data_IF_649419652535
#
_entry.id   IF_649419652535
#
_cell.length_a   1.000
_cell.length_b   1.000
_cell.length_c   1.000
_cell.angle_alpha   90.00
_cell.angle_beta   90.00
_cell.angle_gamma   90.00
#
_symmetry.space_group_name_H-M   'P 1'
#
loop_
_entity.id
_entity.type
_entity.pdbx_description
1 polymer ?
#
# COMPACT_ATOMS: atom_id res chain seq x y z
N UNK A 1 -0.20 -87.63 40.71
CA UNK A 1 0.07 -86.67 41.29
C UNK A 1 0.61 -85.85 40.01
N UNK A 2 -0.04 -84.51 39.95
CA UNK A 2 0.56 -83.53 39.17
C UNK A 2 0.51 -82.29 39.68
N UNK A 3 1.08 -81.63 39.81
CA UNK A 3 1.30 -79.64 40.87
C UNK A 3 0.85 -79.12 39.80
N UNK A 4 -0.32 -78.25 39.61
CA UNK A 4 -0.85 -77.39 38.97
C UNK A 4 -0.03 -75.58 39.32
N UNK A 5 1.18 -75.48 38.77
CA UNK A 5 1.91 -73.78 39.18
C UNK A 5 0.48 -73.25 38.30
N UNK A 6 -0.13 -72.16 39.50
CA UNK A 6 -0.65 -70.93 38.95
C UNK A 6 -0.02 -69.46 39.01
N UNK A 7 0.15 -69.69 37.38
CA UNK A 7 1.03 -67.89 37.33
C UNK A 7 0.09 -66.87 37.95
N UNK A 8 0.45 -66.13 38.81
CA UNK A 8 0.00 -64.55 38.74
C UNK A 8 0.40 -63.79 37.79
N UNK A 9 -0.01 -63.22 36.93
CA UNK A 9 0.08 -61.98 35.46
C UNK A 9 -0.18 -60.84 37.11
N UNK A 10 0.29 -59.81 37.29
CA UNK A 10 0.16 -58.76 37.62
C UNK A 10 0.10 -57.90 36.84
N UNK A 11 -1.38 -57.05 36.51
CA UNK A 11 -1.16 -56.22 35.00
C UNK A 11 -0.97 -54.96 35.88
N UNK A 12 0.02 -53.92 35.77
CA UNK A 12 0.53 -52.89 36.25
C UNK A 12 -0.18 -51.61 35.41
N UNK A 13 -1.63 -51.09 35.61
CA UNK A 13 -1.92 -50.32 35.18
C UNK A 13 -1.54 -48.73 35.05
N UNK A 14 -0.48 -48.48 34.18
CA UNK A 14 -0.10 -46.82 34.59
C UNK A 14 -1.04 -46.21 34.09
N UNK A 15 -0.71 -45.16 35.57
CA UNK A 15 -1.75 -44.35 35.31
C UNK A 15 -1.18 -43.20 34.52
N UNK A 16 -1.15 -42.29 32.88
CA UNK A 16 -0.84 -41.32 32.91
C UNK A 16 -1.21 -40.19 33.51
N UNK A 17 -0.90 -39.77 34.46
CA UNK A 17 -1.13 -38.11 34.86
C UNK A 17 -0.86 -37.06 33.67
N UNK A 18 -1.62 -36.66 33.08
CA UNK A 18 -2.13 -35.31 32.00
C UNK A 18 -1.46 -34.18 33.18
N UNK A 19 -0.31 -34.12 32.65
CA UNK A 19 0.04 -32.51 33.36
C UNK A 19 -0.99 -31.86 32.33
N UNK A 20 -1.29 -30.55 33.25
CA UNK A 20 -2.48 -30.20 33.44
C UNK A 20 -1.69 -28.50 32.12
N UNK A 21 -2.66 -28.63 30.52
CA UNK A 21 -1.65 -27.80 29.83
C UNK A 21 -1.41 -26.50 30.69
N UNK A 22 -0.17 -25.98 31.18
CA UNK A 22 -0.18 -24.30 31.07
C UNK A 22 -1.13 -23.42 30.40
N UNK A 23 -1.98 -23.06 31.13
CA UNK A 23 -2.61 -21.81 30.71
C UNK A 23 -1.33 -20.63 30.00
N UNK A 24 -1.80 -21.33 28.19
CA UNK A 24 -0.89 -20.46 27.30
C UNK A 24 -0.93 -19.09 27.56
N UNK A 25 0.14 -18.22 28.21
CA UNK A 25 -0.32 -16.81 28.51
C UNK A 25 -0.95 -16.26 27.04
N UNK A 26 -1.74 -15.52 27.46
CA UNK A 26 -2.50 -14.74 26.00
C UNK A 26 -1.86 -13.52 25.94
N UNK A 27 -0.89 -14.67 23.94
CA UNK A 27 -0.89 -13.32 23.18
C UNK A 27 -1.57 -12.64 22.68
N UNK A 28 -2.42 -12.22 23.47
CA UNK A 28 -3.83 -10.87 23.05
C UNK A 28 -3.67 -9.50 23.32
N UNK A 29 -3.07 -8.84 22.71
CA UNK A 29 -3.20 -7.31 23.52
C UNK A 29 -4.84 -7.30 23.36
N UNK A 30 -5.92 -6.31 24.33
CA UNK A 30 -6.92 -6.00 24.17
C UNK A 30 -6.72 -4.94 25.02
N UNK A 31 -7.70 -3.93 25.05
CA UNK A 31 -8.12 -3.00 25.52
C UNK A 31 -7.62 -1.44 25.28
N UNK A 32 -7.39 -0.81 26.32
CA UNK A 32 -6.79 0.65 26.59
C UNK A 32 -4.84 0.59 26.31
N UNK A 33 -4.70 -0.16 26.71
CA UNK A 33 -3.19 0.21 27.21
C UNK A 33 -1.98 -0.91 26.83
N UNK A 34 -1.02 -0.53 26.23
CA UNK A 34 0.43 -1.13 25.66
C UNK A 34 1.32 -2.06 26.41
N UNK A 35 1.08 -1.96 27.97
CA UNK A 35 1.79 -2.28 28.84
C UNK A 35 2.71 -3.33 28.56
N UNK A 36 1.58 -4.98 28.16
CA UNK A 36 2.05 -6.51 27.46
C UNK A 36 2.50 -6.36 26.24
N UNK A 37 2.21 -5.12 25.19
CA UNK A 37 3.40 -5.37 24.18
C UNK A 37 4.22 -6.00 23.85
N UNK A 38 5.73 -5.93 24.79
CA UNK A 38 6.37 -6.65 25.16
C UNK A 38 6.51 -7.83 25.34
N UNK A 39 5.39 -8.43 25.78
CA UNK A 39 5.58 -9.75 26.15
C UNK A 39 5.02 -10.51 24.90
N UNK A 40 4.10 -9.61 24.24
CA UNK A 40 3.10 -10.60 23.37
C UNK A 40 3.66 -10.61 22.24
N UNK A 41 4.50 -9.46 21.71
CA UNK A 41 5.76 -9.55 20.53
C UNK A 41 6.63 -10.43 20.35
N UNK A 42 6.93 -11.24 22.10
CA UNK A 42 7.28 -12.50 21.63
C UNK A 42 6.67 -13.62 21.34
N UNK A 43 5.60 -14.38 21.23
CA UNK A 43 4.31 -14.55 20.28
C UNK A 43 4.65 -15.10 18.91
N UNK A 44 4.19 -16.63 19.06
CA UNK A 44 4.72 -16.60 17.21
C UNK A 44 3.10 -16.58 16.72
N UNK A 45 2.65 -16.44 17.41
CA UNK A 45 0.70 -16.33 17.26
C UNK A 45 -0.05 -15.02 18.21
N UNK A 46 0.21 -14.13 17.54
CA UNK A 46 -0.35 -12.54 18.08
C UNK A 46 -1.60 -12.14 17.52
N UNK A 47 -2.65 -12.42 18.60
CA UNK A 47 -4.26 -11.15 18.61
C UNK A 47 -3.91 -10.04 18.83
N UNK A 48 -4.78 -9.25 18.10
CA UNK A 48 -4.91 -7.41 18.45
C UNK A 48 -6.27 -7.31 18.44
N UNK A 49 -6.98 -7.41 19.93
CA UNK A 49 -8.64 -7.75 19.63
C UNK A 49 -9.00 -6.71 19.93
N UNK A 50 -9.69 -6.02 19.90
CA UNK A 50 -10.62 -4.40 20.45
C UNK A 50 -9.59 -3.48 21.51
N UNK A 51 -9.04 -3.09 20.42
CA UNK A 51 -7.78 -2.37 21.09
C UNK A 51 -8.27 -1.05 20.54
N UNK A 52 -7.75 -0.15 21.45
CA UNK A 52 -7.65 1.58 21.81
C UNK A 52 -5.69 1.49 22.11
N UNK A 53 -4.99 1.79 21.10
CA UNK A 53 -3.87 2.61 21.30
C UNK A 53 -4.02 4.17 21.74
N UNK A 54 -2.99 4.27 23.04
CA UNK A 54 -2.83 5.51 23.46
C UNK A 54 -2.01 6.50 22.96
N UNK A 55 -3.17 7.90 23.07
CA UNK A 55 -2.37 9.20 22.11
C UNK A 55 -1.06 9.30 22.28
N UNK A 56 -0.56 9.48 21.21
CA UNK A 56 0.83 9.66 20.09
C UNK A 56 1.68 8.58 21.14
N UNK A 57 1.06 7.16 20.51
CA UNK A 57 1.88 5.97 20.83
C UNK A 57 1.78 5.15 19.81
N UNK A 58 2.90 4.29 19.02
CA UNK A 58 2.89 3.79 17.99
C UNK A 58 2.09 2.29 18.49
N UNK A 59 1.17 1.54 17.86
CA UNK A 59 1.19 -0.10 17.97
C UNK A 59 2.70 -0.94 17.38
N UNK A 60 3.88 -0.92 18.07
CA UNK A 60 4.90 -1.57 17.89
C UNK A 60 4.84 -2.66 17.39
N UNK A 61 4.67 -3.43 16.23
CA UNK A 61 5.02 -4.88 16.29
C UNK A 61 6.26 -4.75 15.25
N UNK A 62 7.37 -4.17 15.85
CA UNK A 62 8.85 -4.16 14.66
C UNK A 62 9.88 -5.07 16.00
N UNK A 63 10.04 -5.94 14.64
CA UNK A 63 11.65 -6.84 15.39
C UNK A 63 10.58 -8.25 15.59
N UNK A 64 9.60 -8.55 15.07
CA UNK A 64 8.60 -9.87 15.29
C UNK A 64 9.93 -10.97 14.78
N UNK A 65 9.74 -12.13 15.42
CA UNK A 65 10.63 -13.56 15.34
C UNK A 65 9.90 -14.04 13.75
N UNK A 66 10.56 -14.70 12.76
CA UNK A 66 10.36 -15.28 11.87
C UNK A 66 9.56 -16.08 11.44
N UNK A 67 8.50 -16.47 11.02
CA UNK A 67 7.12 -16.64 10.83
C UNK A 67 6.11 -16.21 11.88
N UNK A 68 5.65 -15.47 12.52
CA UNK A 68 4.89 -14.87 13.36
C UNK A 68 3.87 -14.24 12.67
N UNK A 69 2.42 -14.68 13.09
CA UNK A 69 1.25 -14.32 12.77
C UNK A 69 0.81 -13.43 13.37
N UNK A 70 0.49 -12.55 13.27
CA UNK A 70 -0.24 -11.19 13.71
C UNK A 70 -1.99 -11.34 13.10
N UNK A 71 -3.06 -11.32 13.89
CA UNK A 71 -4.36 -11.27 13.72
C UNK A 71 -4.84 -10.36 14.40
N UNK A 72 -5.64 -8.94 13.72
CA UNK A 72 -6.62 -8.67 14.08
C UNK A 72 -8.01 -9.05 13.97
N UNK A 73 -8.48 -8.49 15.22
CA UNK A 73 -10.07 -9.43 15.16
C UNK A 73 -10.69 -8.30 16.25
N UNK A 74 -11.94 -7.72 15.85
CA UNK A 74 -12.92 -6.52 16.50
C UNK A 74 -12.39 -5.14 15.92
N UNK A 75 -12.44 -4.36 16.92
CA UNK A 75 -11.76 -3.17 16.43
C UNK A 75 -10.90 -2.24 16.87
N UNK A 76 -9.78 -1.96 15.98
CA UNK A 76 -8.79 -1.29 16.67
C UNK A 76 -8.84 -0.03 16.32
N UNK A 77 -8.85 1.09 17.47
CA UNK A 77 -9.02 2.42 17.39
C UNK A 77 -7.47 3.23 17.83
N UNK A 78 -7.51 4.16 17.41
CA UNK A 78 -6.01 5.41 18.14
C UNK A 78 -6.54 6.78 18.39
N UNK A 79 -6.42 6.70 19.72
CA UNK A 79 -6.31 7.92 20.49
C UNK A 79 -6.18 9.61 19.74
N UNK A 80 -6.23 10.49 19.80
CA UNK A 80 -6.06 11.29 18.90
C UNK A 80 -4.70 12.30 19.61
N UNK A 81 -3.53 12.88 18.58
CA UNK A 81 -2.31 13.52 18.83
C UNK A 81 -2.04 13.75 17.66
N UNK A 82 -1.44 15.18 17.66
CA UNK A 82 -1.00 15.66 16.62
C UNK A 82 0.91 15.16 16.57
N UNK A 83 1.08 14.25 15.50
CA UNK A 83 2.36 13.83 15.79
C UNK A 83 2.54 12.97 14.53
N UNK A 84 3.90 13.02 13.69
CA UNK A 84 3.51 12.26 12.64
C UNK A 84 3.48 10.61 12.61
N UNK A 85 3.45 10.53 13.34
CA UNK A 85 3.47 8.64 13.46
C UNK A 85 4.96 7.73 13.33
N UNK A 86 4.51 6.34 12.55
CA UNK A 86 2.93 5.73 12.07
C UNK A 86 2.37 5.26 13.40
N UNK A 87 0.66 4.90 13.31
CA UNK A 87 0.25 4.45 14.19
C UNK A 87 0.74 3.38 14.34
N UNK A 88 1.03 2.58 13.33
CA UNK A 88 1.20 0.90 13.31
C UNK A 88 2.76 0.81 12.81
N UNK A 89 3.47 0.11 13.24
CA UNK A 89 4.24 -0.26 12.67
C UNK A 89 4.72 -1.67 12.36
N UNK A 90 5.34 -2.14 11.29
CA UNK A 90 5.30 -3.72 12.00
C UNK A 90 6.71 -4.39 10.73
N UNK A 91 7.56 -4.98 11.56
CA UNK A 91 8.92 -5.72 10.84
C UNK A 91 9.50 -6.72 11.43
N UNK A 92 9.72 -7.47 10.41
CA UNK A 92 10.09 -8.85 10.51
C UNK A 92 10.09 -9.78 9.54
N UNK A 93 10.78 -11.11 9.52
CA UNK A 93 10.97 -12.05 8.39
C UNK A 93 9.69 -13.10 8.07
N UNK A 94 8.99 -13.13 6.58
CA UNK A 94 8.01 -14.09 6.98
C UNK A 94 6.91 -13.75 7.95
N UNK A 95 6.52 -12.98 8.28
CA UNK A 95 5.62 -12.37 8.94
C UNK A 95 4.10 -12.46 8.19
N UNK A 96 3.12 -12.51 8.81
CA UNK A 96 1.92 -13.00 7.86
C UNK A 96 1.23 -12.55 9.15
N UNK A 97 0.31 -10.98 8.59
CA UNK A 97 -0.36 -10.17 8.68
C UNK A 97 -2.27 -10.39 8.51
N UNK A 98 -2.94 -10.85 9.76
CA UNK A 98 -4.17 -11.53 8.54
C UNK A 98 -5.19 -10.66 9.36
N UNK A 99 -6.55 -10.11 8.57
CA UNK A 99 -8.04 -9.47 9.52
C UNK A 99 -8.16 -10.92 9.88
N UNK A 100 -9.13 -10.89 11.27
CA UNK A 100 -10.64 -11.95 11.28
C UNK A 100 -11.74 -11.00 10.62
N UNK A 101 -12.50 -12.06 10.09
CA UNK A 101 -14.04 -11.87 9.89
C UNK A 101 -14.54 -10.63 10.93
N UNK A 102 -14.95 -9.59 9.90
CA UNK A 102 -15.15 -8.73 10.85
C UNK A 102 -14.66 -7.41 11.36
N UNK A 103 -13.13 -7.61 11.53
CA UNK A 103 -12.60 -6.74 12.10
C UNK A 103 -12.37 -5.95 11.43
N UNK A 104 -12.06 -4.71 11.92
CA UNK A 104 -11.79 -3.01 11.55
C UNK A 104 -10.62 -2.31 12.37
N UNK A 105 -9.77 -1.85 11.15
CA UNK A 105 -8.34 -1.05 12.10
C UNK A 105 -9.07 0.51 11.48
N UNK A 106 -9.36 1.45 12.31
CA UNK A 106 -10.12 2.67 12.01
C UNK A 106 -9.13 3.88 12.60
N UNK A 107 -8.42 4.46 11.69
CA UNK A 107 -7.28 5.50 11.86
C UNK A 107 -8.41 6.45 12.52
N UNK A 108 -9.69 6.67 12.35
CA UNK A 108 -10.44 7.95 12.86
C UNK A 108 -10.27 9.17 12.69
N UNK A 109 -9.32 9.02 11.29
CA UNK A 109 -8.61 10.54 10.64
C UNK A 109 -10.01 11.57 10.90
N UNK A 110 -10.76 12.03 10.64
CA UNK A 110 -11.90 13.13 10.63
C UNK A 110 -11.48 14.14 12.33
N UNK A 111 -10.41 13.51 13.01
CA UNK A 111 -10.01 14.00 14.30
C UNK A 111 -8.67 14.65 13.54
N UNK A 112 -7.93 14.58 12.99
CA UNK A 112 -6.88 14.77 12.06
C UNK A 112 -7.46 15.83 10.83
N UNK A 113 -8.19 15.53 10.05
CA UNK A 113 -8.25 15.95 8.74
C UNK A 113 -8.84 17.56 8.89
N UNK A 114 -8.25 18.21 8.84
CA UNK A 114 -8.73 20.11 8.70
C UNK A 114 -8.25 20.29 6.67
N UNK A 115 -8.68 19.40 5.43
CA UNK A 115 -8.13 20.15 4.58
C UNK A 115 -7.00 20.43 3.83
N UNK A 116 -5.91 20.40 4.16
CA UNK A 116 -4.60 21.35 4.21
C UNK A 116 -4.02 20.00 4.07
N UNK A 117 -4.05 18.71 4.32
CA UNK A 117 -3.50 17.79 4.18
C UNK A 117 -1.55 17.96 4.70
N UNK A 118 -0.57 17.60 4.02
CA UNK A 118 0.95 18.08 4.99
C UNK A 118 0.98 19.61 5.02
N UNK A 119 0.28 20.47 4.32
CA UNK A 119 0.48 21.78 4.70
C UNK A 119 -0.16 22.04 6.26
N UNK A 120 -1.51 21.33 6.85
CA UNK A 120 -1.99 21.40 7.64
C UNK A 120 -1.22 21.25 9.21
N UNK A 121 -2.31 20.30 9.87
CA UNK A 121 -2.08 19.68 11.48
C UNK A 121 -1.03 18.42 11.03
N UNK A 122 -0.11 18.61 12.23
CA UNK A 122 0.70 17.35 11.81
C UNK A 122 -0.45 16.00 11.66
N UNK A 123 -0.11 14.65 10.95
CA UNK A 123 -0.78 14.02 11.04
C UNK A 123 -0.39 12.46 10.73
N UNK A 124 -0.40 11.94 11.95
CA UNK A 124 0.15 10.44 11.53
C UNK A 124 -0.09 9.57 10.45
N UNK A 125 1.17 9.27 10.18
CA UNK A 125 1.39 7.90 8.78
C UNK A 125 0.78 6.51 9.54
N UNK A 126 -0.11 6.12 9.11
CA UNK A 126 -1.21 4.48 9.52
C UNK A 126 -0.20 3.46 9.72
N UNK A 127 0.34 2.91 8.80
CA UNK A 127 1.19 1.36 8.75
C UNK A 127 2.11 1.62 7.90
N UNK A 128 2.96 1.43 8.83
CA UNK A 128 4.49 1.00 8.35
C UNK A 128 5.10 0.11 8.33
N UNK A 129 5.47 -0.90 7.47
CA UNK A 129 5.69 -2.00 6.81
C UNK A 129 7.27 -2.05 6.63
N UNK A 130 8.24 -2.46 7.41
CA UNK A 130 9.44 -3.17 6.86
C UNK A 130 9.62 -4.73 7.04
N UNK A 131 8.95 -5.09 5.55
CA UNK A 131 8.82 -6.47 6.03
C UNK A 131 9.56 -7.40 4.67
N UNK A 132 10.13 -8.62 5.23
CA UNK A 132 11.03 -9.41 4.27
C UNK A 132 10.95 -10.76 3.57
N UNK A 133 11.38 -11.55 3.47
CA UNK A 133 11.24 -13.19 3.17
C UNK A 133 9.99 -13.88 2.72
N UNK A 134 8.88 -13.42 1.96
CA UNK A 134 7.90 -14.17 1.57
C UNK A 134 6.72 -13.65 2.36
N UNK A 135 7.15 -12.24 3.31
CA UNK A 135 5.68 -11.99 4.26
C UNK A 135 4.81 -11.39 3.29
N UNK A 136 3.29 -11.72 4.23
CA UNK A 136 2.05 -11.64 3.80
C UNK A 136 1.22 -10.61 4.76
N UNK A 137 0.94 -9.79 3.88
CA UNK A 137 -0.43 -8.74 4.64
C UNK A 137 -2.00 -8.51 3.91
N UNK A 138 -2.71 -9.31 4.27
CA UNK A 138 -3.79 -10.04 3.57
C UNK A 138 -4.97 -9.84 4.29
N UNK A 139 -6.32 -9.55 3.52
CA UNK A 139 -7.96 -9.28 4.16
C UNK A 139 -7.55 -8.40 5.43
N UNK A 140 -7.18 -7.19 5.09
CA UNK A 140 -7.30 -6.07 6.06
C UNK A 140 -8.92 -5.52 5.61
N UNK A 141 -9.24 -4.75 6.89
CA UNK A 141 -10.31 -4.12 6.56
C UNK A 141 -9.86 -2.29 7.22
N UNK A 142 -9.37 -1.33 6.58
CA UNK A 142 -8.99 -0.29 7.10
C UNK A 142 -9.96 0.99 6.73
N UNK A 143 -10.15 1.48 7.55
CA UNK A 143 -10.91 3.08 7.66
C UNK A 143 -10.19 4.32 8.25
N UNK A 144 -10.93 5.07 7.78
CA UNK A 144 -10.55 6.42 7.88
C UNK A 144 -9.01 6.78 8.57
N UNK A 145 -7.91 6.47 7.38
CA UNK A 145 -6.56 6.69 8.05
C UNK A 145 -6.38 8.20 8.00
N UNK A 146 -6.15 8.99 8.89
CA UNK A 146 -5.55 10.36 9.08
C UNK A 146 -4.95 10.90 7.91
N UNK A 147 -3.63 9.58 7.38
CA UNK A 147 -2.74 10.52 6.44
C UNK A 147 -2.45 9.06 5.69
N UNK A 148 -1.44 8.73 5.00
CA UNK A 148 -1.02 8.19 4.40
C UNK A 148 -1.13 6.22 5.11
N UNK A 149 -1.67 5.82 4.43
CA UNK A 149 -2.58 4.44 4.63
C UNK A 149 -1.05 3.45 5.14
N UNK A 150 -0.45 2.74 3.40
CA UNK A 150 0.87 1.57 3.45
C UNK A 150 1.91 2.47 3.35
N UNK A 151 3.21 3.02 4.22
CA UNK A 151 4.09 2.89 3.99
C UNK A 151 4.92 1.83 3.83
N UNK A 152 5.25 1.17 2.66
CA UNK A 152 6.01 0.23 2.46
C UNK A 152 7.42 0.47 2.00
N UNK A 153 8.75 0.45 3.32
CA UNK A 153 9.54 1.22 2.80
C UNK A 153 11.04 -0.63 3.38
N UNK A 154 11.90 -0.64 2.57
CA UNK A 154 12.93 -1.65 2.75
C UNK A 154 12.29 -2.83 2.99
N UNK A 155 11.43 -2.94 2.29
CA UNK A 155 10.15 -4.49 2.11
C UNK A 155 10.88 -5.06 1.06
N UNK A 156 11.21 -6.41 1.31
CA UNK A 156 11.52 -7.70 0.04
C UNK A 156 10.66 -8.95 0.42
N UNK A 157 10.24 -9.69 -1.43
CA UNK A 157 9.07 -10.83 -1.13
C UNK A 157 8.21 -10.60 -0.44
N UNK A 158 7.37 -9.09 -0.51
CA UNK A 158 6.21 -8.58 0.02
C UNK A 158 5.24 -9.53 -0.53
N UNK A 159 4.02 -10.05 -0.33
CA UNK A 159 2.47 -9.52 -0.94
C UNK A 159 1.65 -8.97 0.41
N UNK A 160 0.70 -8.16 -0.57
CA UNK A 160 0.12 -7.58 -0.02
C UNK A 160 -1.85 -7.64 -0.75
N UNK A 161 -2.26 -8.41 -0.22
CA UNK A 161 -3.86 -8.52 -1.24
C UNK A 161 -4.99 -9.01 -0.44
N UNK A 162 -6.39 -8.57 -0.94
CA UNK A 162 -7.62 -8.43 -0.51
C UNK A 162 -7.60 -7.57 0.89
N UNK A 163 -6.89 -6.51 0.89
CA UNK A 163 -7.75 -5.07 1.49
C UNK A 163 -8.29 -4.11 0.71
N UNK A 164 -9.56 -3.73 1.54
CA UNK A 164 -10.25 -2.82 1.77
C UNK A 164 -9.49 -1.30 2.64
N UNK A 165 -9.23 -0.42 1.81
CA UNK A 165 -9.23 0.97 2.29
C UNK A 165 -10.79 1.81 2.14
N UNK A 166 -11.06 2.22 2.95
CA UNK A 166 -12.05 3.12 2.83
C UNK A 166 -12.19 4.41 3.76
N UNK A 167 -11.78 5.54 3.01
CA UNK A 167 -11.72 6.76 3.41
C UNK A 167 -12.56 7.26 3.05
N UNK A 168 -13.88 7.06 2.33
CA UNK A 168 -14.94 7.93 2.09
C UNK A 168 -15.60 8.87 2.86
N UNK A 169 -15.28 9.00 4.08
CA UNK A 169 -16.00 9.94 5.12
C UNK A 169 -14.80 11.34 4.64
N UNK A 170 -13.58 10.78 4.09
CA UNK A 170 -12.92 12.32 4.32
C UNK A 170 -13.34 12.95 3.18
N UNK A 171 -14.23 12.83 1.84
CA UNK A 171 -14.32 13.34 0.56
C UNK A 171 -15.11 14.48 1.49
N UNK A 172 -16.05 14.72 2.35
CA UNK A 172 -16.75 15.81 3.12
C UNK A 172 -16.31 16.50 4.44
N UNK A 173 -15.29 15.43 5.00
CA UNK A 173 -14.40 16.00 6.10
C UNK A 173 -13.31 16.53 5.98
N UNK A 174 -12.33 16.81 4.80
CA UNK A 174 -11.53 16.96 4.46
C UNK A 174 -10.28 16.37 4.32
N UNK A 175 -10.09 14.88 4.05
CA UNK A 175 -9.01 14.29 4.02
C UNK A 175 -8.35 14.42 3.31
N UNK A 176 -6.97 14.47 3.21
CA UNK A 176 -6.08 14.69 2.00
C UNK A 176 -4.85 14.14 2.48
N UNK A 177 -4.05 13.56 1.26
CA UNK A 177 -2.62 13.14 1.49
C UNK A 177 -2.79 11.64 1.89
N UNK A 178 -4.01 11.07 2.04
CA UNK A 178 -4.26 9.60 2.29
C UNK A 178 -4.33 8.50 1.41
N UNK A 179 -3.11 8.27 0.54
CA UNK A 179 -2.81 7.71 -0.17
C UNK A 179 -2.35 5.79 -0.15
N UNK A 180 -2.92 5.50 -0.73
CA UNK A 180 -2.97 3.77 -0.45
C UNK A 180 -2.25 3.21 -0.04
N UNK A 181 -1.30 3.07 -1.46
CA UNK A 181 0.33 2.49 -1.07
C UNK A 181 1.70 3.15 -1.16
N UNK A 182 2.52 3.51 -0.66
CA UNK A 182 3.53 4.37 -0.82
C UNK A 182 4.93 3.13 -0.73
N UNK A 183 5.32 2.71 -1.77
CA UNK A 183 6.62 1.97 -2.06
C UNK A 183 7.64 3.19 -2.62
N UNK A 184 8.44 2.64 -1.51
CA UNK A 184 9.81 2.96 -1.50
C UNK A 184 11.45 2.13 -1.32
N UNK A 185 12.19 2.07 -1.80
CA UNK A 185 13.55 1.76 -1.62
C UNK A 185 13.06 -0.39 -1.16
N UNK A 186 12.26 -0.98 -1.85
CA UNK A 186 11.54 -2.21 -1.99
C UNK A 186 11.73 -2.92 -2.56
N UNK A 187 11.81 -4.33 -2.71
CA UNK A 187 12.04 -5.02 -3.94
C UNK A 187 10.66 -6.11 -3.99
N UNK A 188 10.92 -6.72 -5.71
CA UNK A 188 9.40 -8.23 -4.83
C UNK A 188 8.61 -7.69 -4.36
N UNK A 189 7.52 -6.80 -4.47
CA UNK A 189 6.39 -6.61 -3.64
C UNK A 189 5.48 -6.92 -5.08
N UNK A 190 4.14 -7.62 -4.34
CA UNK A 190 2.88 -7.49 -4.87
C UNK A 190 2.12 -6.98 -4.43
N UNK A 191 1.09 -6.59 -4.96
CA UNK A 191 -0.23 -6.18 -4.07
C UNK A 191 -1.28 -6.08 -5.49
N UNK A 192 -2.35 -6.94 -4.63
CA UNK A 192 -3.02 -7.19 -5.19
C UNK A 192 -4.69 -7.63 -4.91
N UNK A 193 -5.71 -7.40 -5.29
CA UNK A 193 -6.99 -7.99 -5.22
C UNK A 193 -7.74 -6.68 -4.20
N UNK A 194 -7.40 -5.82 -4.41
CA UNK A 194 -6.82 -4.66 -3.10
C UNK A 194 -8.68 -3.62 -3.54
N UNK A 195 -9.40 -2.76 -2.70
CA UNK A 195 -10.28 -1.75 -2.57
C UNK A 195 -9.27 -0.54 -1.98
N UNK A 196 -9.88 0.39 -3.11
CA UNK A 196 -8.90 1.85 -2.40
C UNK A 196 -10.12 2.90 -2.76
N UNK A 197 -11.23 3.31 -1.75
CA UNK A 197 -11.11 5.03 -1.85
C UNK A 197 -10.23 5.87 -0.87
N UNK A 198 -9.74 6.76 -1.57
CA UNK A 198 -9.25 7.87 -0.79
C UNK A 198 -9.08 9.26 -1.44
N UNK A 199 -8.47 9.99 -1.05
CA UNK A 199 -8.29 11.61 -1.74
C UNK A 199 -6.70 11.48 -2.07
N UNK A 200 -5.60 10.63 -1.92
CA UNK A 200 -4.88 10.78 -2.96
C UNK A 200 -4.63 9.71 -3.76
N UNK A 201 -2.97 9.16 -4.35
CA UNK A 201 -2.94 8.20 -5.02
C UNK A 201 -3.12 7.04 -4.47
N UNK A 202 -3.27 6.33 -5.43
CA UNK A 202 -3.83 4.69 -4.68
C UNK A 202 -2.81 3.82 -4.77
N UNK A 203 -1.96 3.78 -5.47
CA UNK A 203 -0.14 3.66 -5.18
C UNK A 203 0.95 4.87 -6.01
N UNK A 204 1.23 5.16 -4.61
CA UNK A 204 2.65 6.09 -5.46
C UNK A 204 3.98 4.67 -5.23
N UNK A 205 4.86 4.71 -6.55
CA UNK A 205 6.19 4.27 -5.84
C UNK A 205 6.95 5.08 -6.70
N UNK A 206 7.83 5.58 -5.44
CA UNK A 206 8.69 6.47 -5.51
C UNK A 206 10.09 6.35 -5.96
N UNK A 207 10.36 4.87 -5.50
CA UNK A 207 11.76 3.86 -5.82
C UNK A 207 11.06 2.22 -5.40
N UNK A 208 12.27 1.87 -5.90
CA UNK A 208 11.96 0.05 -5.70
C UNK A 208 12.42 -0.71 -7.12
N UNK A 209 12.01 -1.99 -6.75
CA UNK A 209 12.66 -2.63 -7.96
C UNK A 209 11.42 -3.92 -8.13
N UNK A 210 10.96 -4.41 -9.52
CA UNK A 210 10.07 -5.69 -9.10
C UNK A 210 8.73 -5.50 -8.41
N UNK A 211 8.13 -4.45 -8.94
CA UNK A 211 7.00 -3.98 -8.24
C UNK A 211 5.58 -4.16 -9.00
N UNK A 212 4.29 -5.09 -8.57
CA UNK A 212 3.42 -5.44 -8.97
C UNK A 212 2.25 -4.70 -8.46
N UNK A 213 1.29 -4.22 -9.20
CA UNK A 213 -0.19 -3.51 -8.48
C UNK A 213 -1.22 -4.49 -9.55
N UNK A 214 -1.87 -5.27 -9.50
CA UNK A 214 -2.91 -6.18 -10.03
C UNK A 214 -3.58 -6.18 -9.41
N UNK A 215 -4.97 -6.25 -10.54
CA UNK A 215 -6.51 -6.88 -10.31
C UNK A 215 -6.99 -6.28 -9.21
N UNK A 216 -6.89 -4.26 -8.67
CA UNK A 216 -7.41 -3.57 -7.83
C UNK A 216 -8.00 -2.66 -8.43
N UNK A 217 -9.05 -2.05 -7.78
CA UNK A 217 -10.04 -1.01 -7.73
C UNK A 217 -9.57 0.29 -7.08
N UNK A 218 -9.20 1.34 -7.68
CA UNK A 218 -8.88 2.63 -7.17
C UNK A 218 -10.13 4.03 -7.04
N UNK A 219 -10.58 4.30 -6.12
CA UNK A 219 -11.62 5.36 -6.20
C UNK A 219 -11.47 6.47 -5.76
N UNK A 220 -12.15 7.76 -6.24
CA UNK A 220 -11.91 9.03 -6.15
C UNK A 220 -10.80 9.37 -5.74
N UNK A 221 -9.55 8.93 -5.63
CA UNK A 221 -8.02 9.62 -5.43
C UNK A 221 -7.19 10.02 -6.79
N UNK A 222 -6.13 10.10 -6.57
CA UNK A 222 -5.55 10.37 -7.58
C UNK A 222 -4.56 9.26 -8.81
N UNK A 223 -5.34 8.32 -8.98
CA UNK A 223 -4.80 7.30 -9.50
C UNK A 223 -4.02 6.45 -9.29
N UNK A 224 -3.29 5.69 -10.50
CA UNK A 224 -1.90 5.19 -10.18
C UNK A 224 -0.60 5.51 -10.31
N UNK A 225 0.38 5.85 -9.70
CA UNK A 225 1.21 6.66 -9.58
C UNK A 225 2.62 5.97 -9.81
N UNK A 226 3.23 5.97 -10.65
CA UNK A 226 4.74 6.15 -10.77
C UNK A 226 5.59 7.34 -9.88
N UNK A 227 5.84 7.82 -8.87
CA UNK A 227 6.57 8.43 -8.26
C UNK A 227 5.57 9.36 -7.02
N UNK A 228 5.91 10.20 -6.76
CA UNK A 228 7.06 11.18 -6.98
C UNK A 228 9.08 10.88 -7.54
N UNK A 229 9.11 10.68 -7.98
CA UNK A 229 11.05 10.26 -8.60
C UNK A 229 11.58 11.36 -8.58
N UNK A 230 12.85 11.35 -7.41
CA UNK A 230 13.68 12.63 -7.62
C UNK A 230 13.76 13.22 -6.26
N UNK A 231 14.37 13.66 -5.53
CA UNK A 231 14.76 14.86 -3.88
C UNK A 231 14.81 13.53 -2.90
N UNK A 232 14.62 12.38 -3.21
CA UNK A 232 14.94 11.86 -1.56
C UNK A 232 16.52 10.78 -1.83
N UNK A 233 16.84 10.19 -1.05
CA UNK A 233 18.36 9.25 -0.87
C UNK A 233 18.43 7.88 -2.36
N UNK A 234 16.67 7.10 -2.37
CA UNK A 234 16.70 6.62 -3.31
C UNK A 234 15.78 6.65 -4.48
N UNK A 235 16.32 7.22 -5.71
CA UNK A 235 15.36 8.07 -6.65
C UNK A 235 15.12 6.95 -7.92
N UNK A 236 14.99 5.49 -7.76
CA UNK A 236 15.36 4.37 -8.92
C UNK A 236 13.91 3.56 -8.76
N UNK A 237 12.91 3.32 -10.15
CA UNK A 237 12.39 2.85 -10.17
C UNK A 237 12.68 1.94 -11.33
N UNK A 238 13.04 0.64 -11.33
CA UNK A 238 13.41 -0.36 -11.99
C UNK A 238 12.55 -1.64 -12.11
N UNK A 239 11.48 -1.61 -12.76
CA UNK A 239 10.42 -2.56 -13.26
C UNK A 239 9.18 -2.33 -12.09
N UNK A 240 8.10 -1.96 -12.93
CA UNK A 240 6.97 -1.53 -12.06
C UNK A 240 5.51 -2.24 -13.02
N UNK A 241 4.58 -3.20 -12.50
CA UNK A 241 3.67 -3.52 -13.56
C UNK A 241 2.14 -3.28 -13.18
N UNK A 242 1.43 -2.68 -13.33
CA UNK A 242 0.24 -1.93 -13.62
C UNK A 242 -0.98 -2.83 -13.86
N UNK A 243 -1.24 -3.82 -13.73
CA UNK A 243 -1.83 -5.24 -15.13
C UNK A 243 -3.74 -4.90 -14.21
N UNK A 244 -4.71 -5.08 -15.21
CA UNK A 244 -5.98 -5.10 -14.54
C UNK A 244 -6.36 -4.19 -13.65
N UNK A 245 -6.22 -3.19 -13.39
CA UNK A 245 -6.71 -2.28 -12.28
C UNK A 245 -7.64 -1.70 -12.93
N UNK A 246 -8.45 -1.30 -12.15
CA UNK A 246 -10.12 0.05 -12.32
C UNK A 246 -9.49 1.04 -11.78
N UNK A 247 -9.34 1.99 -12.45
CA UNK A 247 -9.18 3.41 -11.63
C UNK A 247 -10.75 4.14 -11.73
N UNK A 248 -11.44 5.21 -10.83
CA UNK A 248 -12.92 4.99 -11.13
C UNK A 248 -12.70 6.64 -10.21
N UNK A 249 -13.62 7.34 -11.05
CA UNK A 249 -13.70 8.64 -10.63
C UNK A 249 -12.60 9.44 -9.99
N UNK A 250 -11.29 9.53 -10.26
CA UNK A 250 -10.24 9.53 -9.83
C UNK A 250 -9.57 10.89 -10.46
N UNK A 251 -8.97 11.73 -9.83
CA UNK A 251 -8.60 13.11 -10.62
C UNK A 251 -7.19 12.62 -11.79
N UNK A 252 -6.44 11.28 -11.60
CA UNK A 252 -6.02 10.58 -12.76
C UNK A 252 -6.13 9.22 -13.11
N UNK A 253 -6.07 8.93 -14.17
CA UNK A 253 -6.43 7.60 -14.15
C UNK A 253 -4.75 6.80 -14.15
N UNK A 254 -3.74 7.14 -15.01
CA UNK A 254 -2.24 6.58 -15.22
C UNK A 254 -1.33 7.56 -15.01
N UNK A 255 -0.32 7.72 -13.86
CA UNK A 255 1.17 8.37 -13.79
C UNK A 255 1.71 7.80 -13.67
N UNK A 256 3.05 9.01 -14.40
CA UNK A 256 4.49 9.09 -14.27
C UNK A 256 4.54 10.45 -13.93
N UNK A 257 5.67 10.67 -12.77
CA UNK A 257 5.48 11.95 -12.18
C UNK A 257 6.89 12.04 -11.61
N UNK A 258 8.10 12.74 -12.56
CA UNK A 258 9.38 13.25 -12.06
C UNK A 258 9.64 14.85 -11.36
N UNK A 259 10.34 14.76 -10.44
CA UNK A 259 10.63 16.03 -9.56
C UNK A 259 11.52 16.48 -10.71
N UNK A 260 11.09 18.20 -10.98
CA UNK A 260 12.16 19.17 -12.15
C UNK A 260 13.43 18.96 -11.54
N UNK A 261 14.53 19.58 -12.01
CA UNK A 261 15.77 19.41 -11.93
C UNK A 261 16.26 18.21 -11.08
N UNK A 262 15.68 17.32 -11.02
CA UNK A 262 15.85 16.40 -9.87
C UNK A 262 16.88 15.00 -10.34
N UNK A 263 17.57 14.25 -9.87
CA UNK A 263 17.85 12.99 -10.47
C UNK A 263 17.71 11.67 -10.46
N UNK A 264 17.96 10.23 -10.92
CA UNK A 264 16.70 9.41 -10.53
C UNK A 264 16.94 8.79 -12.02
N UNK A 265 16.30 7.38 -11.94
CA UNK A 265 15.98 6.33 -13.03
C UNK A 265 14.54 6.13 -12.85
N UNK A 266 13.64 6.02 -14.16
CA UNK A 266 12.48 5.80 -14.18
C UNK A 266 12.33 3.97 -15.53
N UNK A 267 12.53 2.99 -15.30
CA UNK A 267 12.49 2.39 -16.03
C UNK A 267 12.07 1.12 -16.18
N UNK A 268 11.49 0.34 -17.15
CA UNK A 268 10.83 -1.00 -17.24
C UNK A 268 9.06 -0.86 -16.43
N UNK A 269 8.67 0.57 -17.03
CA UNK A 269 7.62 0.65 -16.47
C UNK A 269 6.03 0.01 -17.65
N UNK A 270 5.75 -1.11 -16.94
CA UNK A 270 4.58 -1.34 -17.56
C UNK A 270 2.89 -1.35 -16.68
N UNK A 271 1.88 -0.62 -17.89
CA UNK A 271 0.41 0.01 -17.51
C UNK A 271 -0.27 -1.48 -18.65
N UNK A 272 -0.54 -2.35 -18.32
CA UNK A 272 -1.46 -3.53 -19.13
C UNK A 272 -2.48 -3.76 -18.51
N UNK A 273 -3.42 -3.66 -19.40
CA UNK A 273 -5.09 -3.81 -19.50
C UNK A 273 -5.92 -3.47 -18.19
N UNK A 274 -5.33 -1.81 -18.26
CA UNK A 274 -5.67 -0.92 -17.25
C UNK A 274 -7.34 -0.08 -17.82
N UNK A 275 -8.37 -0.38 -16.64
CA UNK A 275 -9.48 0.48 -17.05
C UNK A 275 -9.71 1.94 -16.55
N UNK A 276 -10.07 2.56 -17.20
CA UNK A 276 -10.26 4.09 -16.11
C UNK A 276 -11.47 4.69 -16.82
N UNK A 277 -12.25 5.19 -16.19
CA UNK A 277 -13.90 5.84 -15.64
C UNK A 277 -13.83 7.05 -15.03
N UNK A 278 -14.24 7.82 -15.61
CA UNK A 278 -14.85 9.19 -15.10
C UNK A 278 -13.63 10.24 -14.18
N UNK A 279 -12.75 9.79 -15.33
CA UNK A 279 -11.28 10.94 -14.96
C UNK A 279 -11.37 12.18 -15.04
N UNK A 280 -11.35 13.30 -13.62
CA UNK A 280 -11.40 14.20 -13.95
C UNK A 280 -10.27 15.31 -14.58
N UNK A 281 -8.83 14.77 -14.30
CA UNK A 281 -8.22 15.66 -14.73
C UNK A 281 -7.33 14.99 -15.72
N UNK A 282 -6.70 14.11 -16.28
CA UNK A 282 -5.72 13.22 -17.03
C UNK A 282 -5.99 11.94 -17.33
N UNK A 283 -6.27 11.56 -18.07
CA UNK A 283 -6.34 10.30 -18.67
C UNK A 283 -5.07 9.25 -17.98
N UNK A 284 -4.12 9.48 -19.10
CA UNK A 284 -2.81 9.28 -18.91
C UNK A 284 -1.86 10.82 -18.47
N UNK A 285 -0.97 10.68 -17.99
CA UNK A 285 -0.28 11.92 -17.31
C UNK A 285 1.06 11.43 -17.33
N UNK A 286 1.98 11.92 -18.19
CA UNK A 286 3.75 11.31 -17.65
C UNK A 286 4.43 12.63 -17.75
N UNK A 287 4.78 13.17 -16.80
CA UNK A 287 5.16 14.76 -16.22
C UNK A 287 6.40 14.73 -15.94
N UNK A 288 7.74 15.49 -16.34
CA UNK A 288 8.47 15.84 -15.92
C UNK A 288 9.63 16.96 -15.31
N UNK A 289 7.83 17.99 -14.75
CA UNK A 289 7.97 18.83 -14.52
C UNK A 289 7.20 19.20 -13.01
N UNK A 290 6.83 17.76 -12.44
CA UNK A 290 6.50 18.18 -11.26
C UNK A 290 7.16 18.55 -10.23
N UNK A 291 6.59 19.44 -9.08
CA UNK A 291 7.15 20.37 -7.99
C UNK A 291 6.08 20.47 -7.38
N UNK A 292 6.47 19.51 -6.12
CA UNK A 292 5.39 19.86 -4.79
C UNK A 292 3.74 19.80 -5.00
N UNK A 293 3.22 18.79 -5.81
CA UNK A 293 2.11 19.14 -5.99
C UNK A 293 1.88 19.67 -7.24
N UNK A 294 2.84 20.27 -7.80
CA UNK A 294 2.11 21.38 -8.58
C UNK A 294 2.96 20.81 -10.05
N UNK A 295 2.53 21.28 -11.30
CA UNK A 295 3.63 21.14 -12.45
C UNK A 295 4.31 22.54 -12.54
N UNK A 296 5.70 22.90 -12.85
CA UNK A 296 6.11 23.80 -13.79
C UNK A 296 6.01 24.38 -15.14
N UNK A 297 5.66 23.55 -15.75
CA UNK A 297 5.77 23.49 -17.54
C UNK A 297 6.56 23.25 -18.26
N UNK A 298 7.81 23.40 -17.22
CA UNK A 298 9.02 22.90 -18.02
C UNK A 298 9.59 21.62 -17.51
N UNK A 299 9.43 20.73 -18.39
CA UNK A 299 10.14 19.36 -17.98
C UNK A 299 11.80 19.14 -18.04
N UNK A 300 12.53 18.50 -17.09
CA UNK A 300 14.04 18.35 -17.37
C UNK A 300 14.25 16.86 -17.48
N UNK A 301 15.34 16.34 -17.83
CA UNK A 301 15.80 15.65 -17.85
C UNK A 301 16.90 14.53 -17.20
N UNK A 302 16.85 15.21 -15.90
CA UNK A 302 17.56 14.14 -14.42
C UNK A 302 17.00 13.35 -14.47
N UNK A 303 15.80 12.95 -14.48
CA UNK A 303 15.19 11.60 -14.51
C UNK A 303 14.45 11.39 -15.45
N UNK A 304 15.75 9.99 -16.71
CA UNK A 304 15.19 9.60 -17.76
C UNK A 304 13.90 8.44 -17.43
N UNK A 305 13.51 8.52 -18.35
CA UNK A 305 12.38 7.68 -18.47
C UNK A 305 12.08 6.98 -19.77
N UNK A 306 12.82 5.17 -19.35
CA UNK A 306 12.63 4.14 -20.29
C UNK A 306 11.83 2.81 -20.43
N UNK A 307 11.86 2.03 -21.41
CA UNK A 307 11.26 1.12 -21.30
C UNK A 307 9.88 1.41 -20.51
N UNK A 308 9.19 1.98 -21.79
CA UNK A 308 7.91 2.33 -20.95
C UNK A 308 6.68 1.06 -21.53
N UNK A 309 6.19 0.40 -21.44
CA UNK A 309 4.77 0.21 -21.86
C UNK A 309 3.58 0.19 -21.49
N UNK A 310 2.56 0.51 -22.33
CA UNK A 310 0.83 1.26 -21.91
C UNK A 310 0.74 0.47 -23.34
N UNK A 311 -0.20 -0.48 -22.79
CA UNK A 311 -0.86 -1.68 -23.41
C UNK A 311 -2.21 -2.01 -23.06
N UNK A 312 -3.29 -1.97 -24.13
CA UNK A 312 -4.57 -2.26 -24.21
C UNK A 312 -5.38 -1.26 -22.74
N UNK A 313 -4.93 -0.04 -22.71
CA UNK A 313 -5.56 0.72 -21.70
C UNK A 313 -6.96 1.47 -21.99
N UNK A 314 -7.91 1.43 -21.85
CA UNK A 314 -9.56 1.36 -22.31
C UNK A 314 -9.87 2.33 -21.20
N UNK A 315 -11.09 3.48 -21.61
CA UNK A 315 -12.00 3.58 -20.79
C UNK A 315 -12.48 5.52 -21.02
N UNK A 316 -12.84 6.17 -20.08
CA UNK A 316 -13.51 7.54 -20.55
C UNK A 316 -12.98 8.49 -19.44
N UNK A 317 -12.36 9.61 -19.85
CA UNK A 317 -12.55 10.99 -19.02
C UNK A 317 -13.82 12.09 -18.96
N UNK A 318 -13.85 12.45 -17.81
CA UNK A 318 -14.66 12.99 -18.00
C UNK A 318 -14.98 14.69 -18.84
N UNK A 319 -15.62 15.20 -19.49
CA UNK A 319 -15.75 16.19 -20.83
C UNK A 319 -14.83 17.43 -20.08
N UNK A 320 -14.31 18.17 -19.51
CA UNK A 320 -13.13 18.93 -19.53
C UNK A 320 -12.12 18.56 -19.15
N UNK A 321 -11.47 17.21 -18.46
CA UNK A 321 -10.55 16.36 -18.49
C UNK A 321 -9.39 16.18 -20.04
N UNK A 322 -8.50 15.98 -19.72
CA UNK A 322 -7.38 15.72 -21.14
C UNK A 322 -7.01 13.97 -21.12
N UNK A 323 -7.33 13.52 -22.42
CA UNK A 323 -6.88 12.13 -22.74
C UNK A 323 -5.84 11.59 -22.51
N UNK A 324 -4.85 12.06 -22.59
CA UNK A 324 -3.83 11.97 -22.45
C UNK A 324 -2.96 13.45 -22.42
N UNK A 325 -1.81 13.83 -21.28
CA UNK A 325 -0.75 14.59 -21.36
C UNK A 325 0.57 13.88 -21.19
N UNK A 326 1.41 14.29 -22.02
CA UNK A 326 3.11 13.82 -21.94
C UNK A 326 3.75 15.28 -21.90
N UNK A 327 4.46 15.62 -20.98
CA UNK A 327 5.67 16.67 -20.98
C UNK A 327 6.66 16.26 -20.25
N UNK A 328 7.73 15.71 -20.99
CA UNK A 328 9.05 15.20 -20.61
C UNK A 328 10.17 15.30 -20.97
N UNK A 329 11.44 14.95 -20.90
CA UNK A 329 12.42 15.33 -21.06
C UNK A 329 13.52 14.00 -21.38
N UNK A 330 14.31 13.56 -22.17
CA UNK A 330 14.66 12.71 -22.02
C UNK A 330 13.82 11.09 -21.66
N UNK A 331 13.22 10.80 -22.96
CA UNK A 331 12.71 9.24 -22.82
C UNK A 331 12.75 8.83 -23.94
N UNK A 332 13.05 7.69 -24.10
CA UNK A 332 13.61 6.15 -24.95
C UNK A 332 12.91 4.83 -24.64
N UNK A 333 12.90 4.23 -25.34
CA UNK A 333 11.99 2.99 -25.79
C UNK A 333 10.90 2.88 -25.36
N UNK A 334 10.07 3.54 -25.27
CA UNK A 334 8.33 3.36 -25.37
C UNK A 334 7.57 2.87 -26.43
N UNK A 335 6.84 1.90 -25.81
CA UNK A 335 5.36 1.10 -26.83
C UNK A 335 4.51 1.27 -26.13
N UNK A 336 3.42 1.89 -27.14
CA UNK A 336 1.93 1.72 -26.79
C UNK A 336 1.28 1.44 -28.04
N UNK A 337 0.12 0.44 -27.88
CA UNK A 337 -0.75 0.20 -28.02
C UNK A 337 -2.18 -0.65 -27.64
N UNK A 338 -3.08 -0.46 -28.00
CA UNK A 338 -4.63 -0.94 -27.70
C UNK A 338 -4.64 0.26 -26.89
N UNK A 339 -4.63 1.91 -26.83
CA UNK A 339 -5.00 2.73 -25.91
C UNK A 339 -5.93 3.27 -26.43
N UNK A 340 -7.13 3.16 -25.99
CA UNK A 340 -8.51 3.63 -26.37
C UNK A 340 -8.89 4.72 -25.37
N UNK A 341 -8.82 5.86 -25.10
CA UNK A 341 -9.51 6.54 -23.88
C UNK A 341 -10.93 7.83 -24.50
N UNK A 342 -11.61 7.74 -24.91
CA UNK A 342 -13.23 8.48 -24.59
C UNK A 342 -13.24 9.58 -23.89
N UNK A 343 -14.55 10.45 -24.59
CA UNK A 343 -14.45 12.21 -23.42
C UNK A 343 -13.04 13.10 -23.58
N UNK A 344 -13.73 13.90 -22.89
CA UNK A 344 -12.60 15.26 -23.08
C UNK A 344 -12.21 15.52 -24.06
N UNK A 345 -11.28 16.10 -24.22
CA UNK A 345 -10.04 16.75 -25.23
C UNK A 345 -8.59 16.28 -25.24
N UNK A 346 -8.00 16.53 -26.72
CA UNK A 346 -6.21 16.16 -26.14
C UNK A 346 -5.75 17.69 -25.94
N UNK A 347 -4.87 16.95 -25.36
CA UNK A 347 -3.85 18.34 -24.83
C UNK A 347 -2.33 18.55 -25.45
N UNK A 348 -2.60 19.96 -26.25
CA UNK A 348 -1.79 20.68 -27.24
C UNK A 348 -0.24 21.19 -27.12
N UNK A 349 0.01 20.43 -25.78
CA UNK A 349 1.46 21.00 -25.04
C UNK A 349 2.19 20.03 -25.05
N UNK A 350 2.36 18.95 -25.74
CA UNK A 350 2.55 17.41 -25.81
C UNK A 350 4.12 17.49 -26.07
N UNK A 351 5.29 16.96 -25.28
CA UNK A 351 6.85 16.95 -25.24
C UNK A 351 7.41 16.15 -24.93
N UNK A 352 8.43 16.37 -25.84
CA UNK A 352 9.39 14.43 -25.07
C UNK A 352 9.02 12.80 -25.71
N UNK A 353 8.08 12.91 -26.75
CA UNK A 353 7.43 11.62 -26.54
C UNK A 353 8.69 11.02 -27.62
N UNK A 354 9.13 9.82 -27.38
CA UNK A 354 9.81 8.84 -28.22
C UNK A 354 9.24 9.01 -30.19
N UNK A 355 10.23 8.54 -30.76
CA UNK A 355 9.56 8.38 -32.39
C UNK A 355 9.28 7.03 -32.53
N UNK A 356 8.61 6.90 -33.27
CA UNK A 356 7.64 5.19 -33.47
C UNK A 356 7.51 4.81 -32.19
N UNK A 357 7.33 5.48 -31.09
CA UNK A 357 6.78 4.66 -29.45
C UNK A 357 5.00 4.61 -29.76
N UNK A 358 4.66 4.58 -31.11
CA UNK A 358 3.07 4.98 -30.76
C UNK A 358 2.02 5.65 -29.65
N UNK A 359 3.13 6.49 -29.44
CA UNK A 359 2.41 7.18 -27.91
C UNK A 359 1.82 8.71 -28.61
N UNK A 360 0.60 8.90 -28.49
CA UNK A 360 0.14 10.36 -28.95
C UNK A 360 -0.83 10.75 -27.64
N UNK A 361 -0.92 12.45 -27.83
CA UNK A 361 -2.06 13.21 -26.85
C UNK A 361 -3.18 13.23 -27.74
#
# INVERSE_FOLDING_TARGET
>A
MISANSLLISTLCAFAIATPLSKRDSCTLTGSSLSSLSTVKKCSSIVIKDLTVPAGQTLDLTGLSSGTTVTFEGTTTFQYKEWSGPLISISGSKISVVGASGHTIDGQGAKWWDGLGDSGKVKPKFVKLALTGTSKVTGLNIKNAPHQVFSINKCSDLTISDITIDIRDGDSAGGHNTDGFDVGSSSNVLIQGCTVYNQDDCIAVNSGSTIKFMNNYCYNGHGISVGSVGGRSDNTVNGFWAENNHVINSDNGLRIKTVEGATGTVTNVNFISNKISGIESYGIVIEGDYLNGKTTGTATGGVPISNLVMKDITGSVNSTAKRVKILVKNATNWQWSGVSITGGSSYSGCSGIPSGSGASC
#
